data_IF_401611348692
#
_entry.id   IF_401611348692
#
_cell.length_a   1.000
_cell.length_b   1.000
_cell.length_c   1.000
_cell.angle_alpha   90.00
_cell.angle_beta   90.00
_cell.angle_gamma   90.00
#
_symmetry.space_group_name_H-M   'P 1'
#
loop_
_entity.id
_entity.type
_entity.pdbx_description
1 polymer ?
#
# COMPACT_ATOMS: atom_id res chain seq x y z
N UNK A 1 59.70 -11.84 -15.93
CA UNK A 1 59.20 -11.32 -15.07
C UNK A 1 57.91 -10.40 -15.65
N UNK A 2 56.81 -10.22 -15.66
CA UNK A 2 55.84 -9.69 -16.02
C UNK A 2 54.35 -9.56 -15.09
N UNK A 3 54.53 -8.24 -14.64
CA UNK A 3 53.40 -8.02 -13.51
C UNK A 3 51.96 -6.89 -14.71
N UNK A 4 51.05 -7.01 -13.69
CA UNK A 4 50.05 -6.35 -14.04
C UNK A 4 48.86 -7.27 -14.92
N UNK A 5 47.88 -7.56 -14.47
CA UNK A 5 46.56 -6.41 -13.17
C UNK A 5 45.92 -7.14 -13.21
N UNK A 6 44.66 -7.50 -12.07
CA UNK A 6 43.35 -7.65 -11.64
C UNK A 6 43.11 -6.61 -10.99
N UNK A 7 42.09 -5.88 -11.30
CA UNK A 7 40.95 -6.61 -11.14
C UNK A 7 39.60 -6.39 -12.48
N UNK A 8 38.45 -6.96 -12.66
CA UNK A 8 37.28 -6.43 -13.47
C UNK A 8 36.38 -7.47 -12.56
N UNK A 9 36.10 -7.67 -11.78
CA UNK A 9 35.01 -8.44 -10.96
C UNK A 9 34.15 -7.56 -10.08
N UNK A 10 33.44 -6.62 -9.88
CA UNK A 10 32.64 -5.95 -9.56
C UNK A 10 31.12 -5.30 -9.88
N UNK A 11 31.19 -5.08 -11.60
CA UNK A 11 29.93 -4.66 -11.87
C UNK A 11 29.36 -5.52 -12.09
N UNK A 12 29.24 -6.76 -12.26
CA UNK A 12 28.01 -7.95 -12.72
C UNK A 12 27.19 -8.73 -11.52
N UNK A 13 27.68 -8.51 -10.29
CA UNK A 13 26.73 -8.79 -9.01
C UNK A 13 25.53 -7.79 -8.83
N UNK A 14 25.82 -6.51 -8.92
CA UNK A 14 25.29 -5.43 -8.14
C UNK A 14 23.96 -5.80 -9.34
N UNK A 15 24.18 -5.45 -10.72
CA UNK A 15 22.85 -5.50 -12.11
C UNK A 15 21.89 -7.03 -11.75
N UNK A 16 22.60 -8.02 -11.05
CA UNK A 16 22.17 -9.63 -11.16
C UNK A 16 20.91 -9.30 -9.81
N UNK A 17 21.79 -8.66 -8.02
CA UNK A 17 20.56 -8.30 -7.69
C UNK A 17 19.02 -7.43 -7.93
N UNK A 18 19.31 -6.16 -8.33
CA UNK A 18 18.13 -5.52 -9.25
C UNK A 18 17.19 -6.56 -10.30
N UNK A 19 17.83 -7.05 -10.90
CA UNK A 19 16.78 -8.05 -11.65
C UNK A 19 16.33 -9.22 -10.71
N UNK A 20 16.94 -10.08 -10.14
CA UNK A 20 16.15 -10.74 -9.32
C UNK A 20 14.45 -10.33 -8.34
N UNK A 21 15.05 -9.06 -8.26
CA UNK A 21 14.11 -8.47 -6.71
C UNK A 21 13.10 -7.76 -7.69
N UNK A 22 13.19 -7.39 -9.21
CA UNK A 22 12.15 -7.12 -10.39
C UNK A 22 11.68 -8.05 -10.83
N UNK A 23 11.90 -9.15 -10.85
CA UNK A 23 11.30 -10.60 -11.08
C UNK A 23 10.13 -10.59 -10.39
N UNK A 24 11.19 -10.82 -8.90
CA UNK A 24 10.07 -11.33 -7.80
C UNK A 24 8.93 -10.51 -7.42
N UNK A 25 9.39 -9.21 -7.70
CA UNK A 25 8.24 -8.26 -7.68
C UNK A 25 7.07 -8.08 -8.45
N UNK A 26 7.36 -8.52 -10.09
CA UNK A 26 6.79 -8.66 -11.19
C UNK A 26 6.19 -9.83 -11.06
N UNK A 27 6.21 -10.80 -10.56
CA UNK A 27 5.57 -12.34 -10.11
C UNK A 27 4.97 -12.91 -9.21
N UNK A 28 4.63 -11.21 -8.15
CA UNK A 28 4.51 -11.82 -7.15
C UNK A 28 3.22 -10.37 -7.03
N UNK A 29 3.38 -9.60 -7.96
CA UNK A 29 2.47 -8.01 -7.93
C UNK A 29 1.55 -7.74 -8.96
N UNK A 30 0.31 -7.92 -8.93
CA UNK A 30 -0.60 -7.41 -9.99
C UNK A 30 -0.71 -5.52 -9.57
N UNK A 31 0.09 -4.98 -9.18
CA UNK A 31 -0.15 -3.58 -9.34
C UNK A 31 0.64 -2.88 -10.01
N UNK A 32 0.76 -1.74 -10.26
CA UNK A 32 1.60 -0.92 -11.35
C UNK A 32 2.63 -0.81 -10.88
N UNK A 33 3.92 -0.87 -11.93
CA UNK A 33 5.46 -0.67 -11.45
C UNK A 33 5.81 1.04 -11.25
N UNK A 34 5.29 1.36 -9.82
CA UNK A 34 5.82 2.83 -9.44
C UNK A 34 6.52 2.86 -8.94
N UNK A 35 7.41 3.84 -9.35
CA UNK A 35 8.89 4.75 -8.41
C UNK A 35 8.55 5.31 -7.11
N UNK A 36 9.72 5.64 -6.75
CA UNK A 36 9.58 6.12 -5.45
C UNK A 36 8.60 7.94 -5.86
N UNK A 37 9.12 8.60 -7.00
CA UNK A 37 8.87 9.53 -7.39
C UNK A 37 7.38 9.92 -8.02
N UNK A 38 7.15 8.57 -8.35
CA UNK A 38 5.39 8.70 -8.79
C UNK A 38 4.52 8.23 -7.57
N UNK A 39 5.10 7.58 -6.83
CA UNK A 39 4.60 7.45 -5.27
C UNK A 39 4.66 8.49 -5.06
N UNK A 40 5.43 9.34 -4.69
CA UNK A 40 5.04 10.63 -3.90
C UNK A 40 4.12 11.63 -4.88
N UNK A 41 4.36 11.68 -5.93
CA UNK A 41 3.54 12.64 -6.74
C UNK A 41 2.01 11.86 -6.31
N UNK A 42 1.46 10.86 -6.50
CA UNK A 42 0.23 10.19 -6.14
C UNK A 42 0.22 10.60 -4.19
N UNK A 43 0.81 10.88 -3.94
CA UNK A 43 1.55 10.61 -2.20
C UNK A 43 0.75 9.48 -1.46
N UNK A 44 1.39 8.29 -1.72
CA UNK A 44 1.15 6.90 -1.76
C UNK A 44 1.72 6.27 -1.14
N UNK A 45 2.49 5.70 -0.40
CA UNK A 45 3.46 4.65 0.54
C UNK A 45 2.97 3.18 0.20
N UNK A 46 3.95 2.56 -0.60
CA UNK A 46 3.16 0.95 -1.66
C UNK A 46 4.91 0.28 -0.62
N UNK A 47 4.06 -1.05 0.27
CA UNK A 47 5.06 -1.95 0.44
C UNK A 47 5.58 -2.98 -0.45
N UNK A 48 6.94 -2.74 -0.29
CA UNK A 48 7.52 -4.29 -0.86
C UNK A 48 6.62 -5.76 -1.56
N UNK A 49 6.12 -5.72 0.21
CA UNK A 49 5.74 -7.38 -0.35
C UNK A 49 4.04 -7.08 0.38
N UNK A 50 3.02 -7.07 -0.34
CA UNK A 50 1.75 -7.05 -0.01
C UNK A 50 0.99 -8.29 0.74
N UNK A 51 0.67 -7.58 1.59
CA UNK A 51 0.36 -8.93 3.01
C UNK A 51 -0.96 -9.07 2.60
N UNK A 52 -1.45 -10.69 2.97
CA UNK A 52 -2.76 -10.93 3.23
C UNK A 52 -3.62 -10.53 4.03
N UNK A 53 -4.76 -10.46 4.14
CA UNK A 53 -5.44 -9.62 4.77
C UNK A 53 -7.35 -10.34 4.91
N UNK A 54 -8.06 -10.45 5.67
CA UNK A 54 -8.96 -11.00 5.59
C UNK A 54 -9.87 -10.46 4.15
N UNK A 55 -10.92 -11.41 3.93
CA UNK A 55 -11.80 -11.03 2.75
C UNK A 55 -12.55 -9.81 3.29
N UNK A 56 -12.72 -8.62 3.08
CA UNK A 56 -13.81 -7.49 3.83
C UNK A 56 -14.68 -7.94 2.91
N UNK A 57 -16.01 -7.95 3.12
CA UNK A 57 -17.68 -7.80 2.71
C UNK A 57 -17.77 -6.73 2.24
N UNK A 58 -17.86 -6.81 0.76
CA UNK A 58 -18.80 -5.72 0.23
C UNK A 58 -17.46 -5.09 -0.54
N UNK A 59 -16.37 -5.88 -0.45
CA UNK A 59 -15.38 -5.20 -2.02
C UNK A 59 -15.06 -5.85 -2.97
N UNK A 60 -15.71 -4.84 -4.37
CA UNK A 60 -15.64 -5.72 -5.09
C UNK A 60 -14.07 -6.21 -5.97
N UNK A 61 -13.82 -7.68 -5.79
CA UNK A 61 -12.75 -7.95 -6.55
C UNK A 61 -12.01 -7.30 -7.56
N UNK A 62 -10.98 -7.31 -7.65
CA UNK A 62 -10.12 -7.65 -8.95
C UNK A 62 -9.78 -5.94 -9.01
N UNK A 63 -10.22 -5.33 -7.86
CA UNK A 63 -9.70 -3.29 -8.15
C UNK A 63 -8.74 -3.55 -7.13
N UNK A 64 -8.49 -2.29 -6.99
CA UNK A 64 -7.73 -1.16 -6.00
C UNK A 64 -8.53 -0.57 -4.90
N UNK A 65 -8.48 -0.88 -3.31
CA UNK A 65 -9.53 -0.25 -2.92
C UNK A 65 -8.96 0.64 -1.57
N UNK A 66 -9.11 2.04 -1.44
CA UNK A 66 -8.80 2.54 -0.37
C UNK A 66 -10.12 2.26 0.98
N UNK A 67 -9.06 1.66 2.02
CA UNK A 67 -9.71 1.60 3.68
C UNK A 67 -9.31 2.21 4.56
N UNK A 68 -10.02 2.83 5.31
CA UNK A 68 -9.87 3.04 6.84
C UNK A 68 -10.15 2.34 7.88
N UNK A 69 -9.63 2.23 8.63
CA UNK A 69 -9.54 1.63 10.38
C UNK A 69 -10.92 2.60 10.54
N UNK A 70 -11.76 2.41 11.61
CA UNK A 70 -12.23 3.56 12.30
C UNK A 70 -11.37 3.55 13.52
N UNK A 71 -11.11 4.58 14.40
CA UNK A 71 -10.48 4.31 15.27
C UNK A 71 -11.60 4.25 17.04
N UNK A 72 -11.57 2.89 17.75
CA UNK A 72 -11.81 2.39 18.74
C UNK A 72 -12.82 3.41 19.73
N UNK A 73 -12.49 4.45 19.86
CA UNK A 73 -12.77 6.11 20.15
C UNK A 73 -13.13 6.81 19.38
N UNK A 74 -14.70 7.25 18.56
CA UNK A 74 -14.29 7.77 17.83
C UNK A 74 -15.61 8.66 18.08
N UNK A 75 -15.15 10.34 18.41
CA UNK A 75 -16.39 11.33 19.02
C UNK A 75 -17.03 11.84 17.67
N UNK A 76 -17.42 12.58 18.08
CA UNK A 76 -18.37 13.35 17.25
C UNK A 76 -17.73 13.90 16.14
N UNK A 77 -16.49 14.36 16.38
CA UNK A 77 -15.74 14.36 15.02
C UNK A 77 -15.00 13.67 14.58
N UNK A 78 -14.83 12.89 15.04
CA UNK A 78 -14.21 11.61 13.85
C UNK A 78 -15.14 10.86 13.28
N UNK A 79 -16.82 11.17 13.52
CA UNK A 79 -17.53 10.52 12.65
C UNK A 79 -17.81 11.29 11.66
N UNK A 80 -17.58 12.59 12.12
CA UNK A 80 -17.60 13.51 10.99
C UNK A 80 -16.85 13.46 9.73
N UNK A 81 -15.32 13.09 10.18
CA UNK A 81 -14.44 12.97 9.30
C UNK A 81 -14.87 11.64 8.54
N UNK A 82 -14.85 10.28 9.38
CA UNK A 82 -15.38 8.93 8.94
C UNK A 82 -16.52 9.23 7.45
N UNK A 83 -17.29 9.98 7.51
CA UNK A 83 -18.62 10.09 6.37
C UNK A 83 -17.77 11.16 5.63
N UNK A 84 -17.30 11.92 5.78
CA UNK A 84 -16.75 12.74 4.53
C UNK A 84 -15.30 11.63 4.04
N UNK A 85 -14.92 10.78 4.58
CA UNK A 85 -13.75 10.34 3.39
C UNK A 85 -14.90 8.91 3.22
N UNK A 86 -16.07 8.45 4.02
CA UNK A 86 -16.87 7.72 3.23
C UNK A 86 -17.03 8.34 1.68
N UNK A 87 -17.57 9.65 1.40
CA UNK A 87 -18.06 10.42 0.62
C UNK A 87 -16.77 10.31 -0.22
N UNK A 88 -15.91 10.39 0.04
CA UNK A 88 -14.45 10.04 -0.76
C UNK A 88 -14.24 9.00 -1.41
N UNK A 89 -14.62 7.81 -1.44
CA UNK A 89 -14.99 6.66 -1.91
C UNK A 89 -13.92 6.00 -1.08
N UNK A 90 -13.31 5.94 0.25
CA UNK A 90 -12.60 5.52 1.34
C UNK A 90 -13.78 4.23 1.94
N UNK A 91 -13.63 3.00 2.18
CA UNK A 91 -14.26 2.25 2.89
C UNK A 91 -13.69 2.22 4.17
N UNK A 92 -14.44 2.45 5.02
CA UNK A 92 -14.54 2.60 6.68
C UNK A 92 -14.84 1.15 7.08
N UNK A 93 -13.91 0.55 7.60
CA UNK A 93 -13.81 -0.56 8.71
C UNK A 93 -14.32 -0.29 10.29
N UNK A 94 -15.73 -0.20 10.60
CA UNK A 94 -15.43 0.04 12.23
C UNK A 94 -14.57 -1.22 13.00
N UNK A 95 -14.73 -1.03 14.04
CA UNK A 95 -14.63 -2.06 15.19
C UNK A 95 -14.68 -3.02 15.27
N UNK A 96 -16.08 -3.02 14.94
CA UNK A 96 -17.25 -4.15 15.40
C UNK A 96 -17.35 -5.51 13.84
N UNK A 97 -16.32 -5.19 13.35
CA UNK A 97 -16.32 -5.81 11.78
C UNK A 97 -15.16 -6.90 12.10
N UNK A 98 -15.14 -8.26 11.51
CA UNK A 98 -14.13 -9.40 12.10
C UNK A 98 -13.11 -8.72 11.43
N UNK A 99 -12.80 -8.66 10.34
CA UNK A 99 -11.87 -8.14 9.69
C UNK A 99 -10.79 -6.59 10.35
N UNK A 100 -11.55 -6.39 11.66
CA UNK A 100 -11.11 -5.19 11.97
C UNK A 100 -9.45 -5.10 12.69
N UNK A 101 -9.48 -6.13 13.66
CA UNK A 101 -8.34 -7.05 14.12
C UNK A 101 -6.79 -7.31 13.71
N UNK A 102 -7.66 -7.85 12.27
CA UNK A 102 -6.81 -8.40 11.88
C UNK A 102 -5.56 -7.38 11.01
N UNK A 103 -6.50 -6.65 10.30
CA UNK A 103 -6.19 -5.24 9.77
C UNK A 103 -5.20 -4.65 10.56
N UNK A 104 -5.32 -4.28 12.22
CA UNK A 104 -4.70 -3.38 12.87
C UNK A 104 -3.95 -4.47 13.47
N UNK A 105 -3.30 -5.94 13.00
CA UNK A 105 -2.55 -5.98 13.90
C UNK A 105 -1.46 -6.41 12.89
N UNK A 106 -2.08 -6.67 11.42
CA UNK A 106 -0.65 -6.44 10.44
C UNK A 106 -0.36 -4.77 10.48
N UNK A 107 -1.32 -4.09 10.26
CA UNK A 107 -0.65 -2.98 10.07
C UNK A 107 0.55 -2.03 11.42
N UNK A 108 0.03 -2.71 12.60
CA UNK A 108 0.55 -1.85 14.42
C UNK A 108 1.91 -2.92 14.25
N UNK A 109 2.49 -3.95 13.23
CA UNK A 109 3.88 -3.84 13.45
C UNK A 109 5.12 -3.05 12.95
N UNK A 110 6.36 -2.89 13.92
CA UNK A 110 7.14 -1.74 13.67
C UNK A 110 7.59 -1.71 12.22
N UNK A 111 7.91 -3.03 11.31
CA UNK A 111 7.91 -2.87 10.27
C UNK A 111 6.88 -1.90 9.09
N UNK A 112 5.75 -1.58 9.75
CA UNK A 112 4.74 -0.85 8.70
C UNK A 112 4.12 0.29 10.11
N UNK A 113 4.92 1.14 10.59
CA UNK A 113 4.96 1.96 11.45
C UNK A 113 4.52 3.61 10.50
N UNK A 114 4.83 3.71 9.13
CA UNK A 114 4.33 4.47 8.28
C UNK A 114 3.15 4.55 7.63
N UNK A 115 2.24 3.46 7.83
CA UNK A 115 1.03 3.27 7.24
C UNK A 115 0.04 3.24 8.56
N UNK A 116 0.30 3.13 10.10
CA UNK A 116 -0.90 3.43 11.03
C UNK A 116 -1.49 4.21 10.76
N UNK A 117 -2.99 4.59 11.58
CA UNK A 117 -3.63 5.59 11.03
C UNK A 117 -3.73 6.37 9.99
N UNK A 118 -3.06 5.88 8.65
CA UNK A 118 -3.49 6.26 7.12
C UNK A 118 -4.67 5.24 6.29
N UNK A 119 -5.30 6.00 5.65
CA UNK A 119 -5.61 5.19 4.50
C UNK A 119 -5.22 4.31 3.86
N UNK A 120 -5.64 2.87 4.24
CA UNK A 120 -4.50 1.36 3.41
C UNK A 120 -5.64 1.39 1.90
N UNK A 121 -4.29 1.08 1.47
CA UNK A 121 -4.49 0.74 -0.02
C UNK A 121 -4.73 -1.09 -0.01
N UNK A 122 -5.51 -1.63 -0.40
CA UNK A 122 -5.94 -3.05 -0.78
C UNK A 122 -5.82 -2.91 -2.01
N UNK A 123 -4.36 -4.18 -2.83
CA UNK A 123 -4.66 -4.06 -4.60
C UNK A 123 -5.90 -5.08 -5.09
N UNK A 124 -5.65 -5.29 -6.39
CA UNK A 124 -6.74 -6.10 -7.23
C UNK A 124 -6.70 -7.37 -6.39
N UNK A 125 -5.65 -8.30 -6.00
CA UNK A 125 -6.34 -9.49 -5.06
C UNK A 125 -6.79 -9.30 -3.57
N UNK A 126 -6.89 -7.93 -3.02
CA UNK A 126 -7.16 -7.70 -1.88
C UNK A 126 -6.15 -7.85 -0.80
N UNK A 127 -4.66 -7.24 -0.90
CA UNK A 127 -3.98 -7.59 -0.03
C UNK A 127 -3.82 -6.23 0.02
N UNK A 128 -3.12 -6.15 1.63
CA UNK A 128 -2.35 -4.48 2.01
C UNK A 128 -1.28 -4.75 1.00
N UNK A 129 -1.46 -3.10 0.61
CA UNK A 129 -0.31 -3.07 -0.30
C UNK A 129 0.23 -1.57 -0.14
N UNK A 130 -0.30 -0.93 0.79
CA UNK A 130 -0.08 0.46 0.93
C UNK A 130 -0.33 1.25 2.01
N UNK A 131 -0.08 2.51 1.80
CA UNK A 131 -1.08 3.65 2.33
C UNK A 131 -1.08 4.62 1.09
N UNK A 132 -2.46 5.48 1.11
CA UNK A 132 -2.64 7.28 0.93
C UNK A 132 -2.14 7.80 1.92
N UNK A 133 -1.53 8.86 1.60
CA UNK A 133 -1.14 9.90 2.74
C UNK A 133 -2.30 11.05 3.06
N UNK A 134 -2.52 11.66 3.90
CA UNK A 134 -3.05 13.15 3.66
C UNK A 134 -2.96 14.10 2.82
N UNK A 135 -3.73 14.81 2.35
CA UNK A 135 -5.12 15.12 2.40
C UNK A 135 -6.12 13.75 1.80
N UNK A 136 -7.63 13.64 2.66
CA UNK A 136 -8.38 12.53 1.86
C UNK A 136 -9.28 12.76 1.52
N UNK A 137 -9.50 13.99 0.19
CA UNK A 137 -10.64 14.54 -0.38
C UNK A 137 -10.46 13.13 -1.48
N UNK A 138 -12.16 13.13 -2.36
CA UNK A 138 -12.87 12.72 -3.22
C UNK A 138 -11.77 12.89 -4.50
N UNK A 139 -11.63 14.10 -4.73
CA UNK A 139 -10.65 14.20 -6.26
C UNK A 139 -9.35 13.59 -6.01
N UNK A 140 -8.41 13.40 -4.85
CA UNK A 140 -7.49 12.92 -5.10
C UNK A 140 -7.71 11.46 -4.46
N UNK A 141 -8.44 10.81 -3.98
CA UNK A 141 -9.16 9.33 -3.92
C UNK A 141 -9.14 8.99 -4.98
N UNK A 142 -9.81 9.79 -5.70
CA UNK A 142 -10.37 8.66 -7.38
C UNK A 142 -9.10 8.89 -7.93
N UNK A 143 -8.20 9.82 -8.57
CA UNK A 143 -7.15 9.82 -8.99
C UNK A 143 -6.62 8.72 -8.69
N UNK A 144 -5.91 8.72 -6.82
CA UNK A 144 -4.84 7.64 -6.85
C UNK A 144 -5.64 6.52 -7.26
N UNK A 145 -6.96 6.32 -6.82
CA UNK A 145 -7.52 4.88 -7.20
C UNK A 145 -7.93 4.50 -8.63
N UNK A 146 -7.75 5.45 -9.82
CA UNK A 146 -8.14 5.24 -11.03
C UNK A 146 -6.11 4.96 -11.25
N UNK A 147 -5.61 5.48 -11.21
CA UNK A 147 -3.82 5.44 -11.81
C UNK A 147 -3.75 4.13 -11.40
N UNK A 148 -3.78 3.61 -10.37
CA UNK A 148 -3.84 2.02 -9.23
C UNK A 148 -4.55 0.70 -10.01
N UNK A 149 -5.93 1.41 -11.00
CA UNK A 149 -6.51 0.18 -11.86
C UNK A 149 -6.32 0.13 -13.08
N UNK A 150 -5.74 1.35 -13.54
CA UNK A 150 -5.01 1.63 -15.28
C UNK A 150 -3.96 0.37 -15.65
#
# INVERSE_FOLDING_TARGET
>A
MSRLTTPFIGVALVAGAFWVATQSYQKNFSGPALDDAQQAELGIQLIEFPRQVPPLERLEQGQWHAIRLQPSLCDAVCQGQMVQQTAAGIHVVPPSQAVYQDLLQVTSAENYAAHQGHVLLLNKEGRFAGSLLPPYNKDRVSAVLQTLNH
#
